data_IF_214960317400
#
_entry.id   IF_214960317400
#
_cell.length_a   1.000
_cell.length_b   1.000
_cell.length_c   1.000
_cell.angle_alpha   90.00
_cell.angle_beta   90.00
_cell.angle_gamma   90.00
#
_symmetry.space_group_name_H-M   'P 1'
#
loop_
_entity.id
_entity.type
_entity.pdbx_description
1 polymer ?
#
# COMPACT_ATOMS: atom_id res chain seq x y z
N UNK A 1 43.94 64.29 0.48
CA UNK A 1 42.93 63.78 0.81
C UNK A 1 42.60 63.12 0.43
N UNK A 2 42.37 61.74 0.91
CA UNK A 2 41.87 60.46 0.33
C UNK A 2 42.38 59.53 -0.12
N UNK A 3 43.31 58.54 0.09
CA UNK A 3 43.54 57.31 -0.25
C UNK A 3 42.48 56.20 0.81
N UNK A 4 42.10 55.22 -0.67
CA UNK A 4 41.33 53.77 -0.23
C UNK A 4 41.08 53.35 -1.51
N UNK A 5 41.82 51.92 -1.80
CA UNK A 5 42.03 50.86 -1.87
C UNK A 5 41.23 50.15 -2.52
N UNK A 6 42.19 49.24 -3.34
CA UNK A 6 41.14 48.20 -4.05
C UNK A 6 41.19 47.05 -3.14
N UNK A 7 39.71 46.03 -3.42
CA UNK A 7 39.11 45.56 -2.63
C UNK A 7 39.13 44.29 -3.58
N UNK A 8 39.62 43.47 -2.98
CA UNK A 8 40.07 42.17 -4.17
C UNK A 8 38.37 41.07 -3.84
N UNK A 9 38.18 40.54 -4.97
CA UNK A 9 37.56 39.27 -5.17
C UNK A 9 38.10 38.01 -3.93
N UNK A 10 37.47 37.33 -3.19
CA UNK A 10 37.65 36.11 -2.51
C UNK A 10 36.74 34.61 -3.38
N UNK A 11 37.28 34.15 -3.43
CA UNK A 11 36.42 33.10 -3.98
C UNK A 11 35.35 32.13 -2.40
N UNK A 12 34.55 31.88 -2.36
CA UNK A 12 33.54 31.26 -1.64
C UNK A 12 33.86 29.38 -1.69
N UNK A 13 35.43 28.78 -0.62
CA UNK A 13 35.26 27.51 -0.55
C UNK A 13 33.79 27.39 0.55
N UNK A 14 32.86 26.75 -0.32
CA UNK A 14 31.58 26.42 0.62
C UNK A 14 32.53 24.69 0.90
N UNK A 15 32.32 24.69 2.23
CA UNK A 15 32.39 23.12 2.64
C UNK A 15 31.63 22.19 2.20
N UNK A 16 31.34 21.71 1.83
CA UNK A 16 30.09 20.56 1.22
C UNK A 16 30.39 19.44 2.44
N UNK A 17 29.72 19.41 3.46
CA UNK A 17 29.24 18.30 4.65
C UNK A 17 28.51 17.26 3.59
N UNK A 18 28.90 16.65 3.21
CA UNK A 18 28.05 15.21 2.65
C UNK A 18 28.40 14.30 3.72
N UNK A 19 27.17 14.33 4.51
CA UNK A 19 26.54 12.73 5.14
C UNK A 19 25.96 12.34 4.45
N UNK A 20 26.83 11.10 3.56
CA UNK A 20 26.41 10.13 2.91
C UNK A 20 25.80 9.36 3.91
N UNK A 21 24.76 9.12 4.05
CA UNK A 21 24.03 8.17 4.96
C UNK A 21 23.95 6.51 4.18
N UNK A 22 24.91 5.97 4.47
CA UNK A 22 25.63 4.88 3.87
C UNK A 22 24.35 3.92 4.64
N UNK A 23 23.27 3.59 3.88
CA UNK A 23 22.09 2.55 4.29
C UNK A 23 22.62 1.40 3.99
N UNK A 24 22.63 0.94 5.27
CA UNK A 24 22.75 -0.71 5.58
C UNK A 24 21.32 -1.21 5.04
N UNK A 25 21.12 -2.14 4.44
CA UNK A 25 20.34 -2.98 4.11
C UNK A 25 19.69 -3.34 5.45
N UNK A 26 18.76 -2.78 5.86
CA UNK A 26 17.76 -3.70 6.44
C UNK A 26 17.65 -4.63 5.89
N UNK A 27 18.08 -6.23 7.02
CA UNK A 27 17.09 -7.22 6.45
C UNK A 27 15.73 -7.53 6.79
N UNK A 28 14.96 -7.26 5.31
CA UNK A 28 13.65 -7.88 4.84
C UNK A 28 13.03 -8.32 6.20
N UNK A 29 12.11 -7.67 6.90
CA UNK A 29 11.48 -8.80 7.87
C UNK A 29 10.41 -9.64 7.02
N UNK A 30 10.38 -11.10 8.23
CA UNK A 30 9.50 -11.87 7.67
C UNK A 30 7.87 -12.09 7.79
N UNK A 31 7.51 -12.53 7.03
CA UNK A 31 6.30 -12.61 6.46
C UNK A 31 5.46 -13.17 7.74
N UNK A 32 4.26 -12.50 7.90
CA UNK A 32 3.42 -12.96 9.76
C UNK A 32 2.96 -14.91 9.02
N UNK A 33 2.38 -14.44 7.97
CA UNK A 33 1.53 -15.21 6.92
C UNK A 33 1.58 -14.89 5.48
N UNK A 34 1.36 -16.35 4.77
CA UNK A 34 1.38 -16.56 3.42
C UNK A 34 -0.27 -17.49 3.33
N UNK A 35 -1.34 -17.32 2.95
CA UNK A 35 -2.80 -17.56 2.57
C UNK A 35 -3.18 -18.11 1.09
N UNK A 36 -3.40 -19.51 0.51
CA UNK A 36 -3.47 -19.60 -0.71
C UNK A 36 -4.67 -20.04 -1.05
N UNK A 37 -5.46 -20.89 0.05
CA UNK A 37 -6.81 -21.59 -0.41
C UNK A 37 -8.03 -20.58 0.38
N UNK A 38 -7.88 -19.58 1.90
CA UNK A 38 -9.27 -19.19 2.25
C UNK A 38 -8.33 -17.79 3.03
N UNK A 39 -9.35 -17.16 2.78
CA UNK A 39 -9.31 -15.81 3.78
C UNK A 39 -9.10 -15.66 5.07
N UNK A 40 -7.99 -15.68 6.17
CA UNK A 40 -7.93 -16.15 7.06
C UNK A 40 -8.92 -15.46 8.37
N UNK A 41 -8.70 -14.40 8.30
CA UNK A 41 -10.18 -13.09 9.41
C UNK A 41 -10.43 -12.84 8.36
N UNK A 42 -11.64 -11.96 8.97
CA UNK A 42 -12.19 -10.67 8.30
C UNK A 42 -11.30 -9.71 8.15
N UNK A 43 -11.29 -9.33 6.38
CA UNK A 43 -10.43 -8.34 5.89
C UNK A 43 -11.15 -7.23 5.56
N UNK A 44 -10.76 -6.01 6.27
CA UNK A 44 -11.64 -5.08 5.24
C UNK A 44 -10.65 -3.80 4.45
N UNK A 45 -11.83 -3.24 3.58
CA UNK A 45 -10.65 -2.31 2.29
C UNK A 45 -11.54 -1.41 2.36
N UNK A 46 -11.14 -0.09 2.37
CA UNK A 46 -11.57 1.27 2.23
C UNK A 46 -10.95 1.94 0.12
N UNK A 47 -11.56 2.14 -0.52
CA UNK A 47 -11.69 2.78 -1.50
C UNK A 47 -12.83 4.08 -2.21
N UNK A 48 -12.42 4.70 -3.29
CA UNK A 48 -13.20 5.21 -3.92
C UNK A 48 -13.87 4.44 -5.04
N UNK A 49 -14.86 4.09 -5.05
CA UNK A 49 -15.97 3.30 -5.94
C UNK A 49 -15.72 1.66 -5.80
N UNK A 50 -16.28 0.91 -7.02
CA UNK A 50 -16.40 -0.35 -6.88
C UNK A 50 -15.32 -1.18 -7.42
N UNK A 51 -14.70 -0.55 -8.16
CA UNK A 51 -13.56 -1.38 -9.12
C UNK A 51 -11.68 -0.74 -8.53
N UNK A 52 -11.27 -2.07 -7.92
CA UNK A 52 -9.56 -1.85 -7.42
C UNK A 52 -9.29 -1.18 -8.51
N UNK A 53 -8.54 -0.67 -7.77
CA UNK A 53 -7.40 0.68 -9.06
C UNK A 53 -6.12 0.48 -8.15
N UNK A 54 -4.93 -0.17 -8.14
CA UNK A 54 -3.56 0.08 -7.85
C UNK A 54 -3.10 0.34 -8.32
N UNK A 55 -2.09 0.86 -7.86
CA UNK A 55 -1.57 2.12 -8.57
C UNK A 55 -0.15 2.30 -8.16
N UNK A 56 0.91 1.56 -9.29
CA UNK A 56 2.44 1.80 -10.34
C UNK A 56 2.86 2.74 -9.08
N UNK A 57 4.37 2.09 -8.55
CA UNK A 57 5.08 3.31 -8.35
C UNK A 57 5.63 4.21 -9.51
N UNK A 58 6.32 3.73 -10.36
CA UNK A 58 6.53 4.76 -11.90
C UNK A 58 5.42 6.06 -12.05
N UNK A 59 4.25 5.13 -12.30
CA UNK A 59 3.39 6.70 -12.82
C UNK A 59 3.74 7.37 -11.24
N UNK A 60 2.95 6.79 -10.25
CA UNK A 60 2.54 7.63 -8.89
C UNK A 60 3.83 8.40 -8.97
N UNK A 61 5.31 8.24 -9.19
CA UNK A 61 6.58 9.00 -8.63
C UNK A 61 6.16 10.01 -10.28
N UNK A 62 6.47 10.04 -11.59
CA UNK A 62 5.97 11.05 -12.38
C UNK A 62 4.41 11.87 -11.89
N UNK A 63 3.64 11.68 -11.13
CA UNK A 63 2.52 12.22 -11.04
C UNK A 63 2.93 13.10 -9.42
N UNK A 64 4.13 12.96 -9.18
CA UNK A 64 4.42 13.50 -7.67
C UNK A 64 4.11 13.35 -6.95
N UNK A 65 3.32 11.98 -6.28
CA UNK A 65 2.81 11.66 -5.48
C UNK A 65 3.51 10.30 -4.26
N UNK A 66 3.59 10.12 -3.27
CA UNK A 66 4.32 9.15 -3.01
C UNK A 66 3.64 8.24 -2.28
N UNK A 67 2.61 7.70 -2.62
CA UNK A 67 1.35 6.62 -2.07
C UNK A 67 1.39 5.82 -3.49
N UNK A 68 1.73 4.87 -3.31
CA UNK A 68 1.76 3.71 -4.07
C UNK A 68 0.85 2.53 -3.77
N UNK A 69 0.71 1.21 -4.60
CA UNK A 69 0.61 -0.36 -4.05
C UNK A 69 1.45 -0.88 -4.52
N UNK A 70 2.13 -1.19 -5.66
CA UNK A 70 2.85 -1.95 -6.03
C UNK A 70 4.11 -1.03 -6.88
N UNK A 71 4.95 -2.02 -7.52
CA UNK A 71 6.00 -1.92 -8.11
C UNK A 71 6.02 -3.01 -9.47
N UNK A 72 6.03 -2.40 -10.59
CA UNK A 72 5.99 -3.30 -12.17
C UNK A 72 7.46 -3.57 -12.40
N UNK A 73 7.60 -5.05 -12.62
CA UNK A 73 8.89 -5.26 -13.00
C UNK A 73 8.29 -5.54 -14.58
N UNK A 74 9.33 -4.94 -16.08
CA UNK A 74 9.30 -5.34 -16.78
C UNK A 74 7.43 -4.72 -17.54
N UNK A 75 7.19 -4.09 -16.56
CA UNK A 75 5.46 -3.45 -17.06
C UNK A 75 4.70 -4.72 -16.57
N UNK A 76 4.97 -5.73 -15.89
CA UNK A 76 3.85 -6.73 -15.09
C UNK A 76 4.40 -6.45 -13.81
N UNK A 77 3.10 -7.20 -12.96
CA UNK A 77 3.19 -7.32 -11.30
C UNK A 77 3.66 -8.98 -10.96
N UNK A 78 4.71 -8.74 -9.94
CA UNK A 78 5.30 -10.23 -9.93
C UNK A 78 4.90 -10.95 -8.58
N UNK A 79 4.77 -12.21 -8.46
CA UNK A 79 4.42 -12.60 -6.88
C UNK A 79 5.31 -12.30 -6.16
N UNK A 80 4.90 -11.50 -5.02
CA UNK A 80 6.09 -11.92 -3.85
C UNK A 80 6.74 -13.03 -3.18
N UNK A 81 7.85 -13.89 -3.44
CA UNK A 81 8.17 -14.66 -3.19
C UNK A 81 8.78 -14.89 -2.03
N UNK A 82 9.86 -15.91 -1.74
CA UNK A 82 10.09 -16.45 -0.12
C UNK A 82 8.91 -15.80 1.25
N UNK A 83 10.05 -15.72 2.25
CA UNK A 83 9.63 -16.10 3.57
C UNK A 83 9.60 -14.35 4.07
N UNK A 84 9.88 -13.52 3.15
CA UNK A 84 10.11 -12.42 3.44
C UNK A 84 9.29 -11.00 2.79
N UNK A 85 8.53 -9.87 3.74
CA UNK A 85 7.75 -9.14 3.40
C UNK A 85 9.23 -8.36 1.84
N UNK A 86 8.39 -7.93 0.95
CA UNK A 86 9.04 -7.25 -0.06
C UNK A 86 8.66 -5.98 -0.18
N UNK A 87 7.98 -5.23 0.33
CA UNK A 87 7.67 -3.97 -0.31
C UNK A 87 6.36 -3.88 -0.14
N UNK A 88 5.18 -2.82 -0.22
CA UNK A 88 4.01 -2.89 -0.84
C UNK A 88 4.32 -3.84 -2.17
N UNK A 89 2.83 -4.85 -2.24
CA UNK A 89 3.04 -5.45 -3.66
C UNK A 89 1.63 -5.87 -3.77
N UNK A 90 0.85 -4.70 -3.10
CA UNK A 90 -0.70 -5.85 -4.20
C UNK A 90 -2.05 -4.65 -3.09
N UNK A 91 -3.31 -5.42 -3.09
CA UNK A 91 -4.53 -4.76 -2.35
C UNK A 91 -4.36 -4.95 -0.66
N UNK A 92 -3.65 -3.71 -0.53
CA UNK A 92 -3.87 -3.57 1.68
C UNK A 92 -5.49 -3.82 1.81
N UNK A 93 -5.72 -4.60 3.02
CA UNK A 93 -6.16 -5.10 3.25
C UNK A 93 -5.89 -4.73 5.06
N UNK A 94 -7.17 -4.84 5.71
CA UNK A 94 -6.59 -4.69 7.17
C UNK A 94 -7.84 -5.36 8.30
N UNK A 95 -7.67 -6.19 9.34
CA UNK A 95 -8.95 -6.64 9.90
C UNK A 95 -10.33 -5.30 10.44
N UNK A 96 -11.31 -5.16 10.47
CA UNK A 96 -12.40 -4.12 10.73
C UNK A 96 -12.44 -3.29 11.65
N UNK A 97 -12.24 -3.89 13.20
CA UNK A 97 -12.01 -3.48 14.37
C UNK A 97 -10.56 -3.05 14.21
N UNK A 98 -9.38 -3.23 13.45
CA UNK A 98 -8.09 -2.70 13.89
C UNK A 98 -8.23 -1.47 14.02
N UNK A 99 -7.56 -0.55 15.09
CA UNK A 99 -7.57 0.56 15.27
C UNK A 99 -6.87 1.40 14.42
N UNK A 100 -5.84 0.97 13.61
CA UNK A 100 -5.15 1.18 12.30
C UNK A 100 -6.05 1.62 10.89
N UNK A 101 -6.97 0.48 10.85
CA UNK A 101 -8.08 0.57 10.25
C UNK A 101 -9.03 1.20 10.24
N UNK A 102 -9.79 1.39 11.37
CA UNK A 102 -10.70 2.34 11.68
C UNK A 102 -10.26 3.75 11.83
N UNK A 103 -8.60 4.33 11.68
CA UNK A 103 -8.07 5.59 12.01
C UNK A 103 -8.04 5.72 10.06
N UNK A 104 -8.01 4.83 9.34
CA UNK A 104 -8.15 4.91 7.77
C UNK A 104 -9.12 5.06 7.53
N UNK A 105 -10.30 4.65 7.44
CA UNK A 105 -11.44 4.77 7.34
C UNK A 105 -12.00 6.54 7.62
N UNK A 106 -11.90 6.42 9.09
CA UNK A 106 -12.06 8.35 9.25
C UNK A 106 -11.45 8.90 8.41
N UNK A 107 -10.23 8.98 8.09
CA UNK A 107 -8.84 9.88 7.15
C UNK A 107 -9.86 9.81 5.56
N UNK A 108 -10.20 8.76 5.36
CA UNK A 108 -10.44 8.30 3.92
C UNK A 108 -11.24 9.76 3.59
N UNK A 109 -10.50 10.18 2.22
CA UNK A 109 -11.41 11.16 1.42
C UNK A 109 -12.05 10.91 0.03
N UNK A 110 -12.63 12.06 -0.18
CA UNK A 110 -12.73 10.92 -2.02
C UNK A 110 -14.50 11.45 -1.83
N UNK A 111 -14.86 11.05 -3.50
CA UNK A 111 -16.40 10.53 -3.73
C UNK A 111 -16.79 8.73 -3.38
N UNK A 112 -17.81 8.86 -3.59
CA UNK A 112 -18.45 7.39 -3.31
C UNK A 112 -17.41 6.50 -2.71
N UNK A 113 -17.08 6.61 -1.07
CA UNK A 113 -16.49 6.01 -0.66
C UNK A 113 -17.02 4.79 -0.12
N UNK A 114 -16.43 3.53 -0.58
CA UNK A 114 -16.95 2.38 0.33
C UNK A 114 -15.87 1.79 1.33
N UNK A 115 -16.88 1.26 2.19
CA UNK A 115 -15.65 -0.13 2.91
C UNK A 115 -16.54 -1.23 2.36
N UNK A 116 -15.52 -2.41 2.07
CA UNK A 116 -15.73 -3.89 1.62
C UNK A 116 -15.30 -4.69 2.82
N UNK A 117 -15.89 -5.49 3.33
CA UNK A 117 -15.50 -6.66 4.66
C UNK A 117 -15.55 -8.23 3.56
N UNK A 118 -14.41 -8.18 3.60
CA UNK A 118 -14.71 -10.02 2.98
C UNK A 118 -14.34 -10.89 4.32
N UNK A 119 -15.50 -12.07 4.26
CA UNK A 119 -15.89 -12.81 5.88
C UNK A 119 -14.17 -13.82 5.16
N UNK A 120 -13.98 -14.18 6.98
CA UNK A 120 -13.22 -15.03 7.09
C UNK A 120 -13.67 -16.35 6.58
N UNK A 121 -12.65 -17.28 5.58
CA UNK A 121 -12.97 -18.71 5.67
C UNK A 121 -13.67 -18.50 3.69
N UNK A 122 -13.75 -17.35 3.57
CA UNK A 122 -13.93 -16.86 2.00
C UNK A 122 -12.86 -17.83 1.00
N UNK A 123 -13.11 -18.40 0.30
CA UNK A 123 -12.51 -19.35 -0.93
C UNK A 123 -11.98 -17.90 -1.80
N UNK A 124 -10.29 -18.30 -1.83
CA UNK A 124 -9.15 -17.72 -2.84
C UNK A 124 -9.37 -18.23 -3.84
N UNK A 125 -9.47 -17.63 -5.52
CA UNK A 125 -9.34 -17.86 -6.78
C UNK A 125 -7.62 -18.34 -6.69
N UNK A 126 -6.82 -19.41 -7.26
CA UNK A 126 -5.86 -20.13 -7.37
C UNK A 126 -4.65 -18.89 -7.80
N UNK A 127 -5.35 -17.51 -8.50
CA UNK A 127 -4.61 -17.02 -9.17
C UNK A 127 -4.02 -15.35 -8.05
N UNK A 128 -4.84 -15.49 -6.75
CA UNK A 128 -4.48 -14.65 -5.46
C UNK A 128 -4.07 -15.78 -4.43
N UNK A 129 -3.39 -14.29 -3.94
CA UNK A 129 -2.87 -15.46 -2.69
C UNK A 129 -2.96 -13.74 -1.15
N UNK A 130 -3.28 -13.91 0.33
CA UNK A 130 -2.85 -13.04 1.15
C UNK A 130 -2.04 -13.39 1.96
N UNK A 131 -1.26 -12.13 1.95
CA UNK A 131 0.28 -12.36 2.71
C UNK A 131 -0.12 -11.42 3.85
N UNK A 132 0.12 -12.08 5.13
CA UNK A 132 0.26 -10.91 6.10
C UNK A 132 1.48 -10.24 6.45
N UNK A 133 1.96 -9.19 6.15
CA UNK A 133 2.66 -8.52 6.17
C UNK A 133 3.67 -8.32 6.97
N UNK A 134 2.99 -7.71 7.97
CA UNK A 134 3.18 -7.55 9.20
C UNK A 134 2.35 -6.68 10.49
N UNK A 135 2.32 -6.33 11.59
CA UNK A 135 1.44 -5.89 12.71
C UNK A 135 -0.25 -6.28 12.22
N UNK A 136 -0.95 -5.45 12.02
CA UNK A 136 -2.66 -5.80 11.37
C UNK A 136 -2.54 -5.71 9.91
N UNK A 137 -1.61 -5.66 8.79
CA UNK A 137 -1.14 -5.13 7.57
C UNK A 137 -1.62 -6.54 6.74
N UNK A 138 -2.58 -6.82 5.77
CA UNK A 138 -2.54 -7.84 4.99
C UNK A 138 -2.37 -7.32 3.41
N UNK A 139 -2.28 -8.03 2.68
CA UNK A 139 -2.00 -7.90 0.87
C UNK A 139 -2.72 -8.85 0.39
N UNK A 140 -3.58 -8.88 -0.64
CA UNK A 140 -4.03 -9.90 -1.62
C UNK A 140 -2.83 -9.59 -2.74
N UNK A 141 -2.19 -10.42 -3.11
CA UNK A 141 -1.17 -10.38 -3.90
C UNK A 141 -1.48 -11.63 -5.40
N UNK A 142 -0.86 -11.31 -6.72
CA UNK A 142 -0.90 -12.37 -7.41
C UNK A 142 -0.09 -13.92 -7.09
N UNK A 143 -0.56 -15.03 -7.66
CA UNK A 143 0.25 -15.68 -7.63
C UNK A 143 1.58 -16.10 -8.46
N UNK A 144 1.29 -15.22 -9.58
CA UNK A 144 1.81 -15.56 -11.04
C UNK A 144 1.91 -14.58 -11.53
N UNK A 145 2.79 -14.05 -12.26
CA UNK A 145 3.29 -12.81 -13.30
C UNK A 145 1.83 -12.31 -14.00
N UNK A 146 1.62 -10.93 -14.04
CA UNK A 146 0.43 -10.79 -14.81
C UNK A 146 0.14 -9.31 -14.58
N UNK A 147 0.08 -8.50 -15.76
CA UNK A 147 -0.59 -7.58 -16.14
C UNK A 147 -1.38 -6.67 -15.10
N UNK A 148 -0.76 -5.39 -14.41
CA UNK A 148 -1.67 -4.53 -13.77
C UNK A 148 -3.07 -4.92 -13.53
N UNK A 149 -3.77 -4.32 -14.94
CA UNK A 149 -4.76 -4.45 -15.40
C UNK A 149 -5.41 -5.27 -14.79
N UNK A 150 -5.25 -6.83 -15.57
CA UNK A 150 -5.37 -8.10 -15.43
C UNK A 150 -5.79 -8.41 -13.62
N UNK A 151 -4.52 -8.02 -12.79
CA UNK A 151 -4.87 -7.91 -11.00
C UNK A 151 -5.78 -6.87 -10.55
N UNK A 152 -6.16 -5.90 -11.02
CA UNK A 152 -7.05 -5.07 -10.79
C UNK A 152 -8.32 -5.31 -11.07
N UNK A 153 -8.94 -6.27 -12.47
CA UNK A 153 -10.16 -6.81 -12.92
C UNK A 153 -10.53 -8.39 -11.46
N UNK A 154 -8.83 -8.87 -11.52
CA UNK A 154 -9.30 -10.10 -10.63
C UNK A 154 -9.37 -9.70 -9.74
N UNK A 155 -9.15 -8.48 -8.66
CA UNK A 155 -8.94 -8.34 -7.69
C UNK A 155 -10.74 -7.25 -7.26
N UNK A 156 -11.08 -6.96 -8.36
CA UNK A 156 -12.40 -6.41 -8.51
C UNK A 156 -13.51 -7.02 -8.48
N UNK A 157 -13.52 -8.53 -9.65
CA UNK A 157 -14.66 -9.36 -8.96
C UNK A 157 -14.37 -10.51 -7.79
N UNK A 158 -12.86 -10.66 -7.54
CA UNK A 158 -13.10 -11.60 -5.82
C UNK A 158 -13.88 -10.33 -5.46
N UNK A 159 -13.33 -9.17 -4.94
CA UNK A 159 -14.07 -8.03 -3.89
C UNK A 159 -15.47 -8.19 -3.95
N UNK A 160 -16.26 -7.63 -5.42
CA UNK A 160 -17.37 -7.47 -5.25
C UNK A 160 -18.28 -8.73 -5.52
N UNK A 161 -17.71 -9.67 -5.76
CA UNK A 161 -18.29 -11.23 -5.15
C UNK A 161 -18.60 -11.47 -3.86
N UNK A 162 -17.70 -11.17 -2.92
CA UNK A 162 -17.47 -11.74 -1.89
C UNK A 162 -17.44 -11.00 -0.64
N UNK A 163 -17.35 -9.91 -1.22
CA UNK A 163 -16.99 -8.53 0.17
C UNK A 163 -18.73 -7.94 0.34
N UNK A 164 -18.81 -7.94 1.62
CA UNK A 164 -20.05 -6.82 1.79
C UNK A 164 -19.58 -5.65 2.00
N UNK A 165 -20.47 -4.52 0.98
CA UNK A 165 -20.25 -3.46 0.90
C UNK A 165 -20.80 -2.16 1.60
N UNK A 166 -20.20 -1.33 2.50
CA UNK A 166 -20.97 -0.19 3.15
C UNK A 166 -20.63 1.29 3.14
N UNK A 167 -20.97 2.14 3.51
CA UNK A 167 -20.29 3.65 3.20
C UNK A 167 -19.90 3.53 4.65
N UNK A 168 -19.10 5.09 4.94
CA UNK A 168 -18.62 5.10 6.30
C UNK A 168 -19.58 5.22 7.78
N UNK A 169 -20.60 5.68 7.77
CA UNK A 169 -21.50 5.67 8.59
C UNK A 169 -22.13 4.02 8.93
N UNK A 170 -22.56 3.51 7.84
CA UNK A 170 -22.85 2.44 7.96
C UNK A 170 -21.62 1.47 8.48
N UNK A 171 -20.29 1.61 8.30
CA UNK A 171 -19.29 1.20 9.26
C UNK A 171 -19.32 1.26 10.14
N UNK A 172 -18.98 2.90 10.87
CA UNK A 172 -19.41 3.66 11.85
C UNK A 172 -20.08 2.84 12.70
N UNK A 173 -21.40 2.32 12.23
CA UNK A 173 -22.12 1.93 13.06
C UNK A 173 -22.23 0.53 13.59
N UNK A 174 -21.77 -0.27 12.38
CA UNK A 174 -21.43 -1.78 12.62
C UNK A 174 -20.33 -1.88 13.58
N UNK A 175 -18.75 -1.17 13.15
CA UNK A 175 -18.08 -1.38 14.02
C UNK A 175 -17.14 -0.66 14.42
N UNK A 176 -17.87 -0.08 15.86
CA UNK A 176 -17.61 0.88 16.56
C UNK A 176 -16.58 1.05 17.25
N UNK A 177 -16.39 2.21 17.71
CA UNK A 177 -14.78 2.78 18.12
C UNK A 177 -15.12 3.08 19.20
N UNK A 178 -14.98 2.54 20.23
CA UNK A 178 -14.56 2.87 21.80
C UNK A 178 -12.93 3.96 21.98
N UNK A 179 -13.38 4.88 22.61
CA UNK A 179 -12.25 5.51 23.14
C UNK A 179 -11.44 5.10 24.27
#
# INVERSE_FOLDING_TARGET
>A
MVARLLSASRPFLGIGFTRGFATKSTPSRPLIGRYTEKVPVDLARVQSGKNVKLRDYETQKSLKRFSYDLKLQDGIVLPAEGPNFIGPNGCSLREPLSPTFQEVVRNFRGSDIIVSVIPEGTPLPPTLTILHEHSDHFSIQCTAPMTLKRLNEELTDFITTHARTMDKEQFDEEYPFEL
#
